data_IF_423401244137
#
_entry.id   IF_423401244137
#
_cell.length_a   1.000
_cell.length_b   1.000
_cell.length_c   1.000
_cell.angle_alpha   90.00
_cell.angle_beta   90.00
_cell.angle_gamma   90.00
#
_symmetry.space_group_name_H-M   'P 1'
#
loop_
_entity.id
_entity.type
_entity.pdbx_description
1 polymer ?
#
# COMPACT_ATOMS: atom_id res chain seq x y z
N UNK A 1 -3.02 -8.07 -25.78
CA UNK A 1 -3.88 -6.83 -25.96
C UNK A 1 -4.50 -6.85 -24.68
N UNK A 2 -4.86 -5.59 -24.06
CA UNK A 2 -5.84 -5.43 -22.84
C UNK A 2 -6.96 -6.09 -22.51
N UNK A 3 -7.19 -6.80 -21.82
CA UNK A 3 -8.81 -7.05 -21.39
C UNK A 3 -9.62 -6.49 -20.99
N UNK A 4 -10.47 -6.03 -21.29
CA UNK A 4 -11.44 -5.08 -21.50
C UNK A 4 -12.59 -5.55 -20.51
N UNK A 5 -12.52 -5.36 -19.33
CA UNK A 5 -13.73 -6.16 -18.42
C UNK A 5 -14.85 -5.31 -17.79
N UNK A 6 -16.01 -5.18 -18.30
CA UNK A 6 -16.75 -4.37 -17.41
C UNK A 6 -16.64 -3.00 -17.60
N UNK A 7 -15.60 -1.72 -18.26
CA UNK A 7 -15.16 -0.63 -18.16
C UNK A 7 -13.72 -0.48 -17.04
N UNK A 8 -12.75 -1.70 -17.48
CA UNK A 8 -11.76 -1.41 -16.81
C UNK A 8 -10.66 -2.05 -17.79
N UNK A 9 -9.48 -1.50 -17.62
CA UNK A 9 -8.59 -2.32 -18.48
C UNK A 9 -7.39 -2.70 -17.57
N UNK A 10 -6.66 -4.02 -17.64
CA UNK A 10 -6.04 -4.81 -17.01
C UNK A 10 -4.60 -4.03 -17.31
N UNK A 11 -3.79 -3.98 -16.61
CA UNK A 11 -2.30 -2.99 -16.63
C UNK A 11 -1.43 -4.27 -16.19
N UNK A 12 -1.29 -4.98 -15.36
CA UNK A 12 -0.63 -6.19 -14.90
C UNK A 12 -1.01 -6.67 -13.75
N UNK A 13 -0.95 -8.07 -13.87
CA UNK A 13 -0.79 -9.16 -12.83
C UNK A 13 0.72 -9.61 -12.35
N UNK A 14 0.28 -9.78 -11.20
CA UNK A 14 1.25 -10.46 -10.18
C UNK A 14 0.95 -11.68 -8.84
N UNK A 15 1.44 -11.89 -8.14
CA UNK A 15 1.48 -12.99 -7.34
C UNK A 15 2.69 -12.99 -6.14
N UNK A 16 2.22 -12.98 -4.96
CA UNK A 16 2.62 -13.38 -3.96
C UNK A 16 2.60 -14.23 -2.47
N UNK A 17 3.48 -14.81 -2.24
CA UNK A 17 2.82 -15.54 -0.77
C UNK A 17 3.25 -14.61 0.16
N UNK A 18 2.18 -14.70 1.64
CA UNK A 18 2.71 -14.20 2.46
C UNK A 18 2.80 -14.92 3.75
N UNK A 19 3.62 -14.55 4.28
CA UNK A 19 3.82 -15.71 5.62
C UNK A 19 3.06 -16.13 6.69
N UNK A 20 2.14 -15.27 6.62
CA UNK A 20 0.85 -16.58 7.03
C UNK A 20 -0.05 -17.65 6.10
N UNK A 21 0.84 -17.96 5.21
CA UNK A 21 0.91 -19.51 4.02
C UNK A 21 -0.35 -18.92 3.04
N UNK A 22 -0.57 -17.55 2.88
CA UNK A 22 -1.75 -17.65 2.15
C UNK A 22 -0.73 -17.09 0.68
N UNK A 23 -1.10 -17.52 -0.56
CA UNK A 23 -1.34 -17.03 -2.37
C UNK A 23 -2.04 -16.21 -2.82
N UNK A 24 -1.33 -15.16 -2.74
CA UNK A 24 -2.37 -13.44 -3.22
C UNK A 24 -1.53 -13.31 -4.53
N UNK A 25 -3.15 -12.89 -5.72
CA UNK A 25 -3.35 -12.63 -6.93
C UNK A 25 -3.39 -11.01 -6.91
N UNK A 26 -2.67 -10.37 -7.31
CA UNK A 26 -2.40 -8.91 -7.09
C UNK A 26 -3.48 -8.19 -9.03
N UNK A 27 -4.25 -7.86 -9.60
CA UNK A 27 -4.43 -7.27 -10.43
C UNK A 27 -4.27 -6.03 -10.94
N UNK A 28 -3.05 -4.92 -11.34
CA UNK A 28 -3.77 -3.93 -11.83
C UNK A 28 -4.78 -3.30 -12.56
N UNK A 29 -5.38 -2.78 -12.67
CA UNK A 29 -6.62 -1.87 -13.08
C UNK A 29 -6.74 -0.68 -13.28
N UNK A 30 -7.02 -0.18 -14.90
CA UNK A 30 -7.14 1.56 -14.96
C UNK A 30 -8.95 1.59 -15.45
N UNK A 31 -9.67 2.45 -14.80
CA UNK A 31 -11.12 2.67 -15.01
C UNK A 31 -10.84 3.60 -16.09
N UNK A 32 -12.44 3.06 -17.03
CA UNK A 32 -12.49 4.17 -18.34
C UNK A 32 -12.88 5.30 -17.82
N UNK A 33 -13.74 5.11 -16.84
CA UNK A 33 -14.63 5.96 -16.22
C UNK A 33 -14.58 5.98 -15.08
N UNK A 34 -14.58 6.61 -13.92
CA UNK A 34 -14.38 6.80 -12.71
C UNK A 34 -14.24 8.02 -11.36
N UNK A 35 -14.26 7.75 -10.52
CA UNK A 35 -13.85 8.78 -9.28
C UNK A 35 -12.23 8.35 -8.88
N UNK A 36 -12.24 7.58 -9.27
CA UNK A 36 -10.39 7.13 -9.08
C UNK A 36 -9.66 6.40 -10.75
N UNK A 37 -8.81 6.58 -10.84
CA UNK A 37 -8.06 6.42 -12.34
C UNK A 37 -7.88 4.99 -12.24
N UNK A 38 -7.28 4.44 -11.57
CA UNK A 38 -6.08 2.99 -11.15
C UNK A 38 -6.84 2.47 -9.90
N UNK A 39 -7.04 1.11 -9.65
CA UNK A 39 -7.22 -0.02 -8.95
C UNK A 39 -6.29 -0.98 -9.04
N UNK A 40 -6.13 -1.55 -7.31
CA UNK A 40 -5.24 -2.49 -7.45
C UNK A 40 -6.01 -3.66 -6.63
N UNK A 41 -6.50 -4.87 -7.40
CA UNK A 41 -7.35 -5.62 -6.30
C UNK A 41 -6.56 -6.84 -6.11
N UNK A 42 -6.90 -7.05 -4.79
CA UNK A 42 -6.43 -8.28 -3.82
C UNK A 42 -6.99 -9.30 -4.44
N UNK A 43 -6.80 -10.61 -4.95
CA UNK A 43 -7.56 -11.99 -4.69
C UNK A 43 -6.56 -13.18 -3.96
N UNK A 44 -7.75 -13.70 -3.19
CA UNK A 44 -6.96 -14.74 -2.24
C UNK A 44 -6.86 -16.12 -3.91
N UNK A 45 -6.03 -16.93 -3.32
CA UNK A 45 -6.08 -18.01 -4.87
C UNK A 45 -6.51 -19.02 -3.80
N UNK A 46 -7.72 -20.21 -3.95
CA UNK A 46 -7.80 -21.26 -3.47
C UNK A 46 -6.67 -22.30 -3.65
N UNK A 47 -6.15 -22.52 -2.15
CA UNK A 47 -5.63 -23.74 -2.20
C UNK A 47 -6.37 -25.17 -1.99
N UNK A 48 -5.85 -26.24 -2.74
CA UNK A 48 -5.89 -27.32 -2.76
C UNK A 48 -5.49 -28.30 -1.42
N UNK A 49 -4.63 -27.95 -0.57
CA UNK A 49 -3.90 -28.42 0.65
C UNK A 49 -3.24 -27.01 1.24
N UNK A 50 -3.94 -26.52 1.80
CA UNK A 50 -4.03 -25.22 2.84
C UNK A 50 -2.35 -25.38 3.91
N UNK A 51 -2.30 -26.75 4.50
CA UNK A 51 -1.18 -27.29 5.65
C UNK A 51 -0.07 -27.47 4.66
N UNK A 52 -0.22 -28.43 3.66
CA UNK A 52 1.31 -28.38 2.92
C UNK A 52 1.48 -27.29 2.05
N UNK A 53 0.51 -26.01 2.01
CA UNK A 53 1.13 -24.49 1.62
C UNK A 53 1.69 -24.28 2.75
N UNK A 54 1.09 -23.99 3.71
CA UNK A 54 1.63 -23.25 4.60
C UNK A 54 3.40 -23.64 4.55
N UNK A 55 3.39 -25.33 4.74
CA UNK A 55 4.78 -25.72 5.14
C UNK A 55 5.79 -25.61 3.94
N UNK A 56 5.26 -25.13 2.57
CA UNK A 56 6.29 -25.50 2.07
C UNK A 56 6.58 -23.73 1.27
N UNK A 57 5.36 -22.88 2.05
CA UNK A 57 5.69 -21.70 1.85
C UNK A 57 7.11 -21.05 2.79
N UNK A 58 6.86 -21.32 3.91
CA UNK A 58 7.99 -21.53 4.87
C UNK A 58 9.30 -21.63 4.42
N UNK A 59 9.11 -23.26 3.73
CA UNK A 59 10.39 -24.32 3.99
C UNK A 59 11.19 -22.90 2.31
N UNK A 60 10.52 -22.46 1.55
CA UNK A 60 11.11 -22.24 0.28
C UNK A 60 11.41 -20.62 0.67
N UNK A 61 10.70 -20.25 1.46
CA UNK A 61 11.31 -18.59 2.04
C UNK A 61 12.11 -18.90 3.33
N UNK A 62 12.29 -19.51 4.37
CA UNK A 62 12.74 -19.42 4.87
C UNK A 62 14.29 -20.24 5.60
N UNK A 63 14.36 -21.47 4.60
CA UNK A 63 15.29 -22.28 4.31
C UNK A 63 15.76 -21.77 3.18
N UNK A 64 15.25 -21.84 1.82
CA UNK A 64 15.91 -21.52 0.55
C UNK A 64 16.12 -20.32 0.24
N UNK A 65 15.64 -19.26 1.05
CA UNK A 65 15.45 -17.87 0.94
C UNK A 65 14.75 -17.52 -0.13
N UNK A 66 13.70 -17.43 -0.92
CA UNK A 66 12.99 -17.37 -2.09
C UNK A 66 12.44 -15.99 -1.23
N UNK A 67 12.11 -14.89 -2.26
CA UNK A 67 11.36 -13.73 -2.30
C UNK A 67 10.27 -14.61 -2.15
N UNK A 68 9.40 -13.36 -1.29
CA UNK A 68 7.46 -13.97 -1.45
C UNK A 68 7.23 -13.56 -2.78
N UNK A 69 7.89 -13.36 -3.96
CA UNK A 69 7.15 -13.54 -5.60
C UNK A 69 7.42 -14.47 -5.61
N UNK A 70 8.87 -15.33 -5.57
CA UNK A 70 9.45 -16.47 -5.77
C UNK A 70 8.84 -17.13 -5.41
N UNK A 71 8.62 -17.34 -4.10
CA UNK A 71 7.47 -18.56 -3.06
C UNK A 71 6.67 -18.71 -4.42
N UNK A 72 5.89 -17.30 -4.28
CA UNK A 72 3.96 -17.84 -4.95
C UNK A 72 4.79 -18.25 -6.36
N UNK A 73 5.45 -17.93 -7.28
CA UNK A 73 5.75 -18.86 -8.89
C UNK A 73 6.21 -20.25 -7.93
N UNK A 74 6.70 -20.42 -7.57
CA UNK A 74 7.03 -22.29 -7.01
C UNK A 74 5.31 -22.68 -6.65
N UNK A 75 4.58 -22.60 -5.98
CA UNK A 75 3.48 -22.94 -4.95
C UNK A 75 2.53 -22.82 -5.94
N UNK A 76 2.44 -22.38 -7.28
CA UNK A 76 1.45 -21.92 -8.14
C UNK A 76 1.97 -23.02 -9.21
N UNK A 77 3.50 -23.21 -9.54
CA UNK A 77 4.41 -24.35 -10.44
C UNK A 77 4.41 -25.61 -9.65
N UNK A 78 3.82 -25.80 -8.69
CA UNK A 78 3.63 -27.28 -8.21
C UNK A 78 2.18 -27.83 -7.74
N UNK A 79 1.33 -26.65 -8.59
CA UNK A 79 -0.11 -27.06 -8.29
C UNK A 79 -0.70 -27.13 -7.04
N UNK A 80 -0.19 -26.14 -5.85
CA UNK A 80 -0.55 -26.28 -4.41
C UNK A 80 -2.15 -25.53 -4.50
N UNK A 81 -1.91 -24.52 -5.51
CA UNK A 81 -2.98 -23.27 -5.74
C UNK A 81 -3.59 -23.30 -7.25
N UNK A 82 -4.88 -22.81 -7.54
CA UNK A 82 -5.36 -22.61 -8.16
C UNK A 82 -5.03 -21.13 -9.12
N UNK A 83 -4.17 -20.84 -9.78
CA UNK A 83 -3.75 -19.64 -10.58
C UNK A 83 -5.03 -19.77 -12.17
N UNK A 84 -5.32 -20.81 -12.48
CA UNK A 84 -5.83 -20.75 -13.66
C UNK A 84 -7.61 -20.23 -13.59
N UNK A 85 -8.02 -19.70 -12.19
CA UNK A 85 -9.35 -19.14 -12.10
C UNK A 85 -9.38 -17.98 -12.41
N UNK A 86 -10.46 -17.08 -13.40
CA UNK A 86 -10.49 -15.85 -13.47
C UNK A 86 -10.92 -15.08 -12.46
N UNK A 87 -10.62 -13.84 -12.33
CA UNK A 87 -10.68 -12.83 -11.51
C UNK A 87 -12.61 -13.36 -10.97
N UNK A 88 -12.91 -13.41 -11.33
CA UNK A 88 -14.76 -12.80 -10.94
C UNK A 88 -15.04 -14.35 -10.56
N UNK A 89 -14.32 -15.51 -10.73
CA UNK A 89 -14.44 -17.07 -9.43
C UNK A 89 -13.60 -17.00 -8.09
N UNK A 90 -12.53 -15.68 -7.90
CA UNK A 90 -11.71 -15.41 -6.76
C UNK A 90 -12.56 -14.12 -6.13
N UNK A 91 -12.19 -14.98 -4.78
CA UNK A 91 -12.11 -14.35 -3.74
C UNK A 91 -11.57 -12.79 -3.32
N UNK A 92 -12.21 -12.00 -3.61
CA UNK A 92 -11.14 -10.50 -3.30
C UNK A 92 -11.00 -10.21 -1.69
N UNK A 93 -9.67 -9.70 -1.54
CA UNK A 93 -9.65 -9.91 -0.05
C UNK A 93 -9.10 -8.21 0.10
N UNK A 94 -8.96 -7.57 -0.92
CA UNK A 94 -7.99 -6.21 -0.71
C UNK A 94 -8.66 -5.57 -2.19
N UNK A 95 -8.60 -4.04 -1.85
CA UNK A 95 -8.46 -3.49 -2.85
C UNK A 95 -7.53 -1.62 -2.67
N UNK A 96 -6.51 -1.29 -3.43
CA UNK A 96 -6.30 0.17 -3.34
C UNK A 96 -6.61 0.87 -4.80
N UNK A 97 -7.00 1.93 -4.30
CA UNK A 97 -7.59 3.34 -5.14
C UNK A 97 -6.52 4.18 -5.12
N UNK A 98 -6.42 4.33 -6.30
CA UNK A 98 -5.26 5.80 -6.93
C UNK A 98 -5.17 6.45 -7.98
N UNK A 99 -5.17 7.71 -7.60
CA UNK A 99 -4.91 8.56 -8.76
C UNK A 99 -3.40 9.25 -8.94
N UNK A 100 -3.48 9.89 -10.39
CA UNK A 100 -2.41 10.54 -10.49
C UNK A 100 -2.13 11.85 -9.99
N UNK A 101 -1.05 11.97 -9.26
CA UNK A 101 -0.25 12.89 -8.43
C UNK A 101 0.48 13.73 -8.81
N UNK A 102 0.83 14.96 -9.55
CA UNK A 102 1.57 15.92 -9.34
C UNK A 102 2.26 16.62 -8.57
N UNK A 103 3.37 16.69 -7.85
CA UNK A 103 4.02 17.40 -7.07
C UNK A 103 5.63 17.87 -7.67
N UNK A 104 6.26 19.41 -6.93
CA UNK A 104 7.11 19.67 -6.81
C UNK A 104 8.05 19.38 -6.14
N UNK A 105 9.25 18.45 -6.81
CA UNK A 105 10.60 17.75 -5.53
C UNK A 105 11.65 18.65 -5.23
N UNK A 106 12.27 18.58 -4.43
CA UNK A 106 13.22 19.13 -3.97
C UNK A 106 14.17 19.93 -4.52
N UNK A 107 14.27 19.21 -5.53
CA UNK A 107 15.36 19.77 -6.88
C UNK A 107 14.61 20.56 -7.86
N UNK A 108 13.07 21.47 -7.31
CA UNK A 108 12.57 21.91 -8.12
C UNK A 108 11.98 21.29 -9.41
N UNK A 109 12.01 20.21 -9.74
CA UNK A 109 11.72 19.46 -11.29
C UNK A 109 9.69 19.08 -10.60
N UNK A 110 9.34 18.95 -11.82
CA UNK A 110 7.52 18.41 -11.50
C UNK A 110 8.21 16.70 -11.60
N UNK A 111 7.10 16.37 -10.84
CA UNK A 111 7.43 14.58 -10.59
C UNK A 111 5.65 14.47 -10.77
N UNK A 112 5.34 13.28 -11.64
CA UNK A 112 4.04 12.67 -11.35
C UNK A 112 3.98 11.47 -10.58
N UNK A 113 3.77 10.95 -9.87
CA UNK A 113 3.28 9.40 -8.50
C UNK A 113 1.84 9.58 -8.67
N UNK A 114 2.05 8.50 -7.85
CA UNK A 114 0.50 8.17 -7.45
C UNK A 114 -0.23 7.99 -6.18
N UNK A 115 -1.33 8.82 -5.68
CA UNK A 115 -1.70 9.18 -4.71
C UNK A 115 -2.86 8.33 -4.59
N UNK A 116 -2.69 7.38 -3.51
CA UNK A 116 -3.43 6.33 -2.64
C UNK A 116 -4.91 7.17 -2.17
N UNK A 117 -6.04 6.88 -2.66
CA UNK A 117 -6.87 7.69 -2.35
C UNK A 117 -8.31 6.69 -1.26
N UNK A 118 -7.58 5.22 -1.34
CA UNK A 118 -8.24 4.51 -0.68
C UNK A 118 -7.87 2.93 -0.49
N UNK A 119 -7.51 2.34 0.57
CA UNK A 119 -7.01 1.05 1.11
C UNK A 119 -8.04 0.51 1.58
N UNK A 120 -8.36 -0.93 1.11
CA UNK A 120 -9.09 -2.29 2.47
C UNK A 120 -8.65 -3.01 2.15
N UNK A 121 -8.48 -3.87 3.46
CA UNK A 121 -8.00 -4.98 3.60
C UNK A 121 -8.87 -5.70 4.22
N UNK A 122 -9.53 -7.20 3.85
CA UNK A 122 -10.35 -7.86 4.49
C UNK A 122 -10.18 -8.77 6.07
N UNK A 123 -10.06 -8.09 7.04
CA UNK A 123 -9.91 -8.84 8.41
C UNK A 123 -9.96 -10.69 7.70
N UNK A 124 -8.72 -10.92 8.09
CA UNK A 124 -7.37 -10.99 8.83
C UNK A 124 -6.65 -10.67 7.93
N UNK A 125 -6.32 -10.37 6.64
CA UNK A 125 -5.67 -10.11 5.69
C UNK A 125 -5.09 -9.23 5.81
N UNK A 126 -5.54 -8.15 6.27
CA UNK A 126 -5.06 -6.71 6.95
C UNK A 126 -3.96 -6.92 8.01
N UNK A 127 -2.99 -8.12 8.67
CA UNK A 127 -2.39 -8.06 9.12
C UNK A 127 -0.88 -8.94 8.38
N UNK A 128 -1.42 -9.36 6.64
CA UNK A 128 -0.66 -10.63 6.58
C UNK A 128 0.18 -9.83 5.37
N UNK A 129 0.81 -8.66 5.92
CA UNK A 129 1.50 -7.91 4.97
C UNK A 129 1.11 -7.14 3.68
N UNK A 130 -0.01 -8.05 2.91
CA UNK A 130 -0.51 -7.40 1.67
C UNK A 130 -0.42 -6.40 1.77
N UNK A 131 -1.06 -5.08 2.63
CA UNK A 131 -0.88 -3.69 2.20
C UNK A 131 0.17 -2.97 2.08
N UNK A 132 1.06 -3.41 2.73
CA UNK A 132 2.78 -2.90 2.05
C UNK A 132 3.10 -3.55 1.12
N UNK A 133 3.15 -4.54 0.74
CA UNK A 133 3.54 -5.34 -0.79
C UNK A 133 2.77 -4.67 -1.57
N UNK A 134 1.35 -4.13 -1.44
CA UNK A 134 0.72 -3.31 -2.75
C UNK A 134 1.35 -1.84 -2.57
N UNK A 135 1.78 -1.40 -1.72
CA UNK A 135 2.06 0.01 -1.64
C UNK A 135 3.66 -0.53 -2.30
N UNK A 136 4.68 -1.29 -1.98
CA UNK A 136 5.94 -1.29 -2.48
C UNK A 136 5.55 -1.66 -4.16
N UNK A 137 4.96 -2.63 -4.31
CA UNK A 137 4.56 -2.72 -5.85
C UNK A 137 3.98 -1.65 -6.63
N UNK A 138 3.49 -0.69 -5.94
CA UNK A 138 3.09 0.99 -7.34
C UNK A 138 3.94 1.47 -6.96
N UNK A 139 5.24 1.74 -5.78
CA UNK A 139 5.94 2.41 -5.53
C UNK A 139 7.53 1.48 -6.28
N UNK A 140 7.47 0.83 -6.93
CA UNK A 140 8.10 0.20 -7.49
C UNK A 140 8.51 0.81 -9.02
N UNK A 141 7.03 0.74 -9.02
CA UNK A 141 6.61 0.92 -10.74
C UNK A 141 6.15 2.56 -11.20
N UNK A 142 6.27 3.06 -10.34
CA UNK A 142 5.63 4.50 -10.98
C UNK A 142 6.87 5.08 -10.23
N UNK A 143 7.69 5.09 -9.23
CA UNK A 143 8.78 5.77 -8.65
C UNK A 143 8.34 6.56 -7.37
N UNK A 144 7.03 7.30 -7.39
CA UNK A 144 6.42 8.29 -6.35
C UNK A 144 5.30 7.82 -6.47
N UNK A 145 5.27 7.44 -4.15
CA UNK A 145 3.80 6.93 -4.12
C UNK A 145 3.41 7.98 -2.99
N UNK A 146 2.70 8.76 -2.72
CA UNK A 146 1.81 9.59 -2.09
C UNK A 146 0.55 9.00 -1.43
N UNK A 147 1.06 9.52 -0.10
CA UNK A 147 -0.68 9.01 0.65
C UNK A 147 -1.66 9.97 0.79
N UNK A 148 -2.99 9.57 1.29
CA UNK A 148 -4.37 10.28 1.01
C UNK A 148 -4.36 11.63 2.39
N UNK A 149 -4.50 12.48 1.51
CA UNK A 149 -4.66 13.71 2.76
C UNK A 149 -5.69 13.56 3.86
N UNK A 150 -6.48 12.61 3.99
CA UNK A 150 -7.31 11.80 5.41
C UNK A 150 -6.57 10.36 5.21
N UNK A 151 -6.19 10.23 6.70
CA UNK A 151 -5.57 9.00 6.91
C UNK A 151 -6.50 8.08 7.58
N UNK A 152 -6.80 6.75 8.27
CA UNK A 152 -6.78 6.05 8.92
C UNK A 152 -5.42 5.91 9.94
N UNK A 153 -5.66 5.65 11.46
CA UNK A 153 -4.52 5.51 12.02
C UNK A 153 -3.58 4.49 11.80
N UNK A 154 -4.62 3.41 11.39
CA UNK A 154 -3.62 2.31 10.54
C UNK A 154 -2.64 2.75 9.36
N UNK A 155 -3.05 3.89 8.48
CA UNK A 155 -2.50 4.25 7.41
C UNK A 155 -1.68 5.53 7.60
N UNK A 156 -1.75 6.02 8.89
CA UNK A 156 -0.43 7.02 9.21
C UNK A 156 0.19 5.96 10.03
N UNK A 157 0.00 4.94 10.58
CA UNK A 157 0.97 4.09 11.18
C UNK A 157 2.00 3.61 10.06
N UNK A 158 1.26 2.88 9.01
CA UNK A 158 2.00 2.22 7.98
C UNK A 158 3.28 3.07 7.15
N UNK A 159 2.62 4.96 6.25
CA UNK A 159 3.73 5.77 6.44
C UNK A 159 5.00 5.35 7.38
N UNK A 160 4.55 6.28 9.14
CA UNK A 160 5.37 6.78 10.07
C UNK A 160 6.10 5.23 10.18
N UNK A 161 5.97 3.85 9.85
CA UNK A 161 6.81 3.11 10.35
C UNK A 161 7.33 2.24 8.87
N UNK A 162 6.38 1.87 8.29
CA UNK A 162 6.92 0.76 7.41
C UNK A 162 7.32 1.37 5.80
N UNK A 163 6.45 2.16 5.65
CA UNK A 163 6.82 2.77 4.49
C UNK A 163 8.50 3.77 4.67
N UNK A 164 9.00 3.61 5.68
CA UNK A 164 9.98 4.73 5.71
C UNK A 164 11.40 3.79 5.78
N UNK A 165 10.91 2.27 5.66
CA UNK A 165 11.76 0.79 4.91
C UNK A 165 12.29 0.96 4.06
N UNK A 166 11.16 1.70 3.06
CA UNK A 166 11.62 1.42 1.66
C UNK A 166 12.43 2.91 1.34
N UNK A 167 12.76 3.57 2.03
CA UNK A 167 13.21 4.68 1.47
C UNK A 167 12.87 5.82 2.56
N UNK A 168 13.09 7.54 1.55
CA UNK A 168 13.07 8.42 2.48
C UNK A 168 11.64 9.19 2.55
N UNK A 169 11.08 9.42 3.73
CA UNK A 169 9.49 10.43 3.60
C UNK A 169 9.44 11.79 3.55
N UNK A 170 8.94 12.22 2.37
CA UNK A 170 8.63 13.76 2.33
C UNK A 170 7.62 14.00 2.97
N UNK A 171 7.40 15.32 4.03
CA UNK A 171 6.68 15.67 4.17
C UNK A 171 5.87 16.71 3.37
N UNK A 172 5.15 17.19 2.66
CA UNK A 172 4.44 17.81 1.67
C UNK A 172 3.58 18.83 1.75
N UNK A 173 3.49 20.27 1.75
CA UNK A 173 2.44 20.53 1.35
C UNK A 173 1.71 21.21 0.34
N UNK A 174 0.21 20.71 0.05
CA UNK A 174 -0.07 20.55 -1.45
C UNK A 174 -0.84 21.74 -1.62
N UNK A 175 -0.72 22.81 -0.93
CA UNK A 175 -1.23 24.37 -0.96
C UNK A 175 -0.02 24.96 -1.31
N UNK A 176 0.98 24.78 -0.35
CA UNK A 176 2.18 25.72 -1.06
C UNK A 176 3.33 24.95 -1.93
N UNK A 177 3.18 23.84 -2.24
CA UNK A 177 3.87 23.01 -3.39
C UNK A 177 5.10 22.89 -3.12
N UNK A 178 5.37 22.43 -1.65
CA UNK A 178 6.72 22.40 -1.39
C UNK A 178 7.23 21.36 0.18
N UNK A 179 8.13 20.78 -0.12
CA UNK A 179 8.42 20.08 0.99
C UNK A 179 8.51 20.31 2.24
N UNK A 180 7.89 20.38 3.36
CA UNK A 180 8.22 20.82 4.91
C UNK A 180 9.96 20.42 5.45
N UNK A 181 9.76 18.98 5.30
CA UNK A 181 10.29 18.21 5.95
C UNK A 181 10.79 16.55 5.85
N UNK A 182 11.43 16.15 5.51
CA UNK A 182 11.48 14.39 5.90
C UNK A 182 11.03 14.14 7.07
N UNK A 183 10.19 13.11 7.38
CA UNK A 183 9.59 12.09 7.91
C UNK A 183 10.29 11.36 8.71
N UNK A 184 10.66 11.78 10.35
CA UNK A 184 11.57 11.23 11.42
C UNK A 184 11.08 10.06 12.17
N UNK A 185 11.46 10.24 13.18
CA UNK A 185 11.14 9.66 14.32
C UNK A 185 10.35 9.62 15.20
N UNK A 186 9.10 8.69 15.76
CA UNK A 186 8.06 9.33 16.49
C UNK A 186 7.09 10.15 15.69
N UNK A 187 6.89 9.80 13.73
CA UNK A 187 5.93 10.43 12.96
C UNK A 187 6.03 11.49 12.85
N UNK A 188 7.11 12.41 12.88
CA UNK A 188 7.47 13.53 12.94
C UNK A 188 8.70 14.43 12.14
N UNK A 189 8.69 15.90 11.59
CA UNK A 189 9.20 15.70 11.21
C UNK A 189 11.08 16.18 11.81
N UNK A 190 12.16 15.44 11.05
CA UNK A 190 13.22 14.82 11.25
C UNK A 190 13.89 16.47 11.78
N UNK A 191 13.91 17.70 11.30
CA UNK A 191 14.60 18.88 11.43
C UNK A 191 13.35 19.84 11.72
N UNK A 192 12.50 19.93 11.36
CA UNK A 192 11.71 20.80 12.08
C UNK A 192 10.61 20.52 13.45
N UNK A 193 10.35 19.00 13.25
CA UNK A 193 9.55 18.40 14.26
C UNK A 193 7.76 18.87 13.94
N UNK A 194 7.81 19.11 12.65
CA UNK A 194 6.39 19.35 12.23
C UNK A 194 5.16 17.79 12.26
N UNK A 195 4.55 17.79 12.88
CA UNK A 195 3.24 16.86 13.11
C UNK A 195 2.49 16.70 11.58
N UNK A 196 2.62 15.76 10.62
CA UNK A 196 2.31 15.88 9.54
C UNK A 196 0.43 14.78 9.65
N UNK A 197 0.14 15.00 11.21
CA UNK A 197 -1.36 14.34 11.47
C UNK A 197 -2.26 15.21 12.13
N UNK A 198 -3.05 15.32 11.76
CA UNK A 198 -4.27 15.95 12.89
C UNK A 198 -5.34 14.45 13.29
N UNK A 199 -6.16 14.81 14.58
CA UNK A 199 -6.86 14.24 15.06
C UNK A 199 -7.99 13.59 14.21
N UNK A 200 -8.12 14.16 13.01
CA UNK A 200 -9.17 14.24 12.29
C UNK A 200 -10.83 14.47 13.41
N UNK A 201 -11.73 13.16 12.59
CA UNK A 201 -12.87 12.99 13.54
C UNK A 201 -12.85 12.12 14.47
N UNK A 202 -11.91 11.47 14.89
CA UNK A 202 -11.54 10.50 15.55
C UNK A 202 -11.67 11.11 17.23
N UNK A 203 -12.12 10.09 18.36
CA UNK A 203 -12.22 10.46 19.66
C UNK A 203 -10.77 10.43 19.82
N UNK A 204 -10.66 10.94 21.06
CA UNK A 204 -9.02 11.52 21.93
C UNK A 204 -9.20 9.76 22.13
N UNK A 205 -9.81 9.21 23.07
CA UNK A 205 -9.53 7.93 23.40
C UNK A 205 -9.06 7.02 22.63
N UNK A 206 -9.91 7.00 21.46
CA UNK A 206 -9.37 5.94 20.25
C UNK A 206 -7.79 6.32 19.69
N UNK A 207 -7.19 7.95 19.76
CA UNK A 207 -6.37 7.64 19.29
C UNK A 207 -5.17 7.65 20.17
N UNK A 208 -5.72 7.35 21.33
CA UNK A 208 -4.67 7.58 22.54
C UNK A 208 -4.35 5.75 22.73
N UNK A 209 -5.36 4.62 22.40
CA UNK A 209 -4.85 3.48 22.07
C UNK A 209 -4.34 3.23 21.16
N UNK A 210 -4.19 3.41 19.78
CA UNK A 210 -4.27 3.29 18.66
C UNK A 210 -3.08 3.59 18.06
N UNK A 211 -2.72 4.85 18.14
CA UNK A 211 -1.85 6.47 17.90
C UNK A 211 -0.21 5.44 19.32
N UNK A 212 -0.51 5.66 19.71
CA UNK A 212 0.48 4.96 20.97
C UNK A 212 0.95 6.49 21.84
N UNK A 213 2.12 6.71 22.00
CA UNK A 213 2.92 7.85 22.50
C UNK A 213 3.41 8.77 21.65
N UNK A 214 2.83 8.69 19.93
CA UNK A 214 2.94 9.90 18.67
C UNK A 214 2.18 11.15 18.74
N UNK A 215 3.20 12.21 18.80
CA UNK A 215 2.90 13.19 18.60
C UNK A 215 1.60 13.40 17.64
N UNK A 216 0.46 14.16 17.87
CA UNK A 216 -0.40 14.81 16.71
C UNK A 216 -1.00 16.15 16.77
N UNK A 217 -1.81 16.87 15.71
CA UNK A 217 -2.32 18.08 15.64
C UNK A 217 -3.61 17.96 16.12
N UNK A 218 -4.30 18.53 17.38
CA UNK A 218 -5.46 18.33 18.03
C UNK A 218 -6.51 19.48 17.12
N UNK A 219 -5.85 20.13 16.51
CA UNK A 219 -7.11 20.91 15.50
C UNK A 219 -7.47 20.23 14.47
N UNK A 220 -9.18 19.97 14.26
CA UNK A 220 -9.14 19.18 13.16
C UNK A 220 -8.85 19.92 11.54
N UNK A 221 -8.82 18.64 10.79
CA UNK A 221 -8.31 19.19 9.95
C UNK A 221 -7.45 20.15 9.50
N UNK A 222 -6.50 20.55 10.54
CA UNK A 222 -5.43 21.24 10.16
C UNK A 222 -4.03 20.79 9.54
N UNK A 223 -4.32 19.40 9.19
CA UNK A 223 -3.18 18.52 8.12
C UNK A 223 -3.76 18.03 6.46
N UNK A 224 -5.20 18.32 6.39
CA UNK A 224 -6.21 18.27 5.19
C UNK A 224 -5.22 18.49 4.03
N UNK A 225 -4.13 19.59 4.12
CA UNK A 225 -3.67 19.58 3.28
C UNK A 225 -2.22 19.26 2.65
N UNK A 226 -1.72 18.29 3.66
CA UNK A 226 -0.85 17.63 4.22
C UNK A 226 -0.27 16.30 3.62
N UNK A 227 0.71 15.81 2.65
CA UNK A 227 0.58 14.46 2.30
C UNK A 227 2.35 14.03 2.72
N UNK A 228 2.66 12.53 2.32
CA UNK A 228 3.46 12.37 2.37
C UNK A 228 3.90 11.58 1.09
N UNK A 229 5.04 11.84 0.57
CA UNK A 229 5.35 11.16 -0.39
C UNK A 229 6.94 10.42 -0.30
N UNK A 230 6.61 9.75 -0.63
CA UNK A 230 8.02 8.63 -0.98
C UNK A 230 8.44 7.92 -2.43
N UNK A 231 9.83 8.36 -2.73
CA UNK A 231 9.95 8.47 -3.82
C UNK A 231 11.77 7.26 -4.04
N UNK A 232 11.66 6.65 -5.14
CA UNK A 232 12.91 5.76 -5.21
C UNK A 232 13.76 6.68 -5.87
N UNK A 233 15.24 6.64 -5.89
CA UNK A 233 16.28 7.09 -6.48
C UNK A 233 16.00 6.38 -8.05
#
# INVERSE_FOLDING_TARGET
MPLSMGGYTILETFHFATPEGDVVRLVEMRADKGEFDNFLVVYLLPSYNSDYQFDEITRVMDDEGMSAFEAAEHIIKIEIVDATLSPEELKVVGRFAYNDFSFIGVDGNEYLGKQIKGAYLEPPFDSARIGSTAYRFILDKYRHLVCDNLQTILGASMWSGTMRRYGEVMIYDTVKKCCLDQLGDKAKGSTTGFLPWDIGSLPLSRVTDEWGDRELRLDKGSCTHIVNIISLP
#
